data_IF_659998141890
#
_entry.id   IF_659998141890
#
_cell.length_a   1.000
_cell.length_b   1.000
_cell.length_c   1.000
_cell.angle_alpha   90.00
_cell.angle_beta   90.00
_cell.angle_gamma   90.00
#
_symmetry.space_group_name_H-M   'P 1'
#
loop_
_entity.id
_entity.type
_entity.pdbx_description
1 polymer ?
#
# COMPACT_ATOMS: atom_id res chain seq x y z
N UNK A 1 -19.58 -23.42 13.74
CA UNK A 1 -18.92 -22.60 13.29
C UNK A 1 -19.04 -20.89 12.90
N UNK A 2 -19.64 -20.66 12.45
CA UNK A 2 -20.17 -19.40 12.63
C UNK A 2 -19.96 -18.07 12.42
N UNK A 3 -19.46 -17.98 13.71
CA UNK A 3 -18.58 -17.06 14.64
C UNK A 3 -17.38 -17.37 14.48
N UNK A 4 -16.63 -17.86 13.65
CA UNK A 4 -14.71 -17.96 13.36
C UNK A 4 -14.45 -17.30 12.51
N UNK A 5 -12.99 -16.89 12.69
CA UNK A 5 -12.59 -16.06 11.55
C UNK A 5 -12.42 -16.72 10.25
N UNK A 6 -12.38 -17.37 9.92
CA UNK A 6 -12.83 -18.03 8.42
C UNK A 6 -14.15 -17.98 8.51
N UNK A 7 -15.44 -17.91 8.89
CA UNK A 7 -16.64 -17.90 8.41
C UNK A 7 -16.50 -16.05 8.07
N UNK A 8 -16.02 -15.18 8.86
CA UNK A 8 -15.91 -13.90 9.04
C UNK A 8 -15.39 -13.50 7.63
N UNK A 9 -14.02 -13.68 7.75
CA UNK A 9 -13.57 -13.68 6.42
C UNK A 9 -14.25 -14.01 5.18
N UNK A 10 -14.59 -15.23 4.73
CA UNK A 10 -15.35 -15.62 3.73
C UNK A 10 -16.36 -14.63 3.28
N UNK A 11 -17.28 -14.63 4.67
CA UNK A 11 -18.60 -13.37 4.23
C UNK A 11 -17.67 -12.29 3.41
N UNK A 12 -16.39 -11.36 3.72
CA UNK A 12 -15.75 -10.52 3.26
C UNK A 12 -15.66 -10.35 1.57
N UNK A 13 -15.11 -11.59 1.05
CA UNK A 13 -15.02 -11.77 -0.30
C UNK A 13 -15.89 -11.38 -1.41
N UNK A 14 -16.24 -10.99 -2.33
CA UNK A 14 -16.69 -10.48 -3.26
C UNK A 14 -16.74 -11.74 -4.32
N UNK A 15 -17.88 -12.13 -5.05
CA UNK A 15 -18.41 -13.28 -5.50
C UNK A 15 -17.13 -13.71 -6.91
N UNK A 16 -16.14 -12.60 -7.30
CA UNK A 16 -14.68 -13.05 -7.65
C UNK A 16 -14.04 -13.62 -7.00
N UNK A 17 -13.60 -12.97 -6.07
CA UNK A 17 -12.54 -13.38 -4.70
C UNK A 17 -12.80 -15.03 -4.41
N UNK A 18 -14.32 -15.23 -4.10
CA UNK A 18 -14.92 -16.48 -4.16
C UNK A 18 -14.54 -17.40 -5.11
N UNK A 19 -14.39 -17.28 -6.35
CA UNK A 19 -14.07 -17.90 -7.40
C UNK A 19 -12.80 -18.60 -7.72
N UNK A 20 -11.89 -17.49 -7.66
CA UNK A 20 -10.35 -17.42 -7.59
C UNK A 20 -10.03 -18.07 -6.29
N UNK A 21 -10.29 -17.59 -4.94
CA UNK A 21 -10.07 -18.45 -3.70
C UNK A 21 -10.55 -20.08 -4.09
N UNK A 22 -11.63 -20.48 -4.62
CA UNK A 22 -12.25 -21.75 -4.88
C UNK A 22 -10.89 -22.45 -5.88
N UNK A 23 -10.07 -21.95 -6.35
CA UNK A 23 -9.14 -22.32 -7.94
C UNK A 23 -7.62 -22.15 -6.82
N UNK A 24 -7.39 -21.36 -6.17
CA UNK A 24 -5.95 -21.21 -5.19
C UNK A 24 -6.50 -22.52 -4.03
N UNK A 25 -7.27 -22.97 -3.65
CA UNK A 25 -7.65 -24.02 -2.33
C UNK A 25 -7.63 -25.28 -3.41
N UNK A 26 -8.18 -25.46 -4.62
CA UNK A 26 -7.71 -26.60 -5.11
C UNK A 26 -6.29 -26.76 -5.91
N UNK A 27 -5.60 -25.57 -6.04
CA UNK A 27 -4.04 -26.08 -6.58
C UNK A 27 -3.41 -26.31 -5.95
N UNK A 28 -2.55 -27.84 -6.52
CA UNK A 28 -1.57 -28.21 -5.71
C UNK A 28 -0.55 -27.89 -5.45
N UNK A 29 -0.18 -26.55 -6.06
CA UNK A 29 0.86 -25.81 -5.50
C UNK A 29 0.77 -24.85 -4.26
N UNK A 30 -0.59 -24.66 -3.81
CA UNK A 30 -1.00 -23.95 -1.97
C UNK A 30 -1.53 -24.86 -1.73
N UNK A 31 -2.09 -26.11 -2.00
CA UNK A 31 -2.60 -26.92 -0.65
C UNK A 31 -3.04 -28.03 -1.45
N UNK A 32 -2.32 -29.23 -0.47
CA UNK A 32 -2.15 -30.92 -0.92
C UNK A 32 -3.48 -31.60 -0.36
N UNK A 33 -4.27 -30.63 0.52
CA UNK A 33 -4.94 -31.35 1.40
C UNK A 33 -6.39 -31.45 0.98
N UNK A 34 -6.71 -33.16 0.85
CA UNK A 34 -7.82 -33.10 -0.01
C UNK A 34 -9.46 -33.11 0.81
N UNK A 35 -9.06 -33.06 2.60
CA UNK A 35 -9.96 -32.88 3.53
C UNK A 35 -10.10 -31.18 3.27
N UNK A 36 -9.49 -30.27 3.26
CA UNK A 36 -9.41 -28.76 3.51
C UNK A 36 -10.34 -28.91 2.22
N UNK A 37 -9.74 -28.80 0.72
CA UNK A 37 -10.62 -28.48 -0.33
C UNK A 37 -11.95 -29.34 -0.17
N UNK A 38 -12.14 -30.42 0.33
CA UNK A 38 -13.93 -30.97 0.48
C UNK A 38 -14.39 -30.15 2.14
N UNK A 39 -13.67 -29.76 2.66
CA UNK A 39 -14.00 -29.30 4.19
C UNK A 39 -14.84 -27.78 2.91
N UNK A 40 -14.12 -26.90 2.42
CA UNK A 40 -14.08 -25.73 1.72
C UNK A 40 -15.58 -25.40 0.59
N UNK A 41 -15.29 -26.95 0.11
CA UNK A 41 -16.30 -26.76 -1.25
C UNK A 41 -18.16 -27.02 -0.29
N UNK A 42 -17.86 -27.72 1.07
CA UNK A 42 -18.93 -27.83 1.62
C UNK A 42 -19.73 -26.59 2.28
N UNK A 43 -18.75 -25.77 2.84
CA UNK A 43 -18.68 -24.23 3.32
C UNK A 43 -19.53 -23.50 2.03
N UNK A 44 -18.56 -23.62 1.43
CA UNK A 44 -18.89 -22.29 -0.40
C UNK A 44 -20.10 -22.21 -0.63
N UNK A 45 -20.79 -23.39 -0.55
CA UNK A 45 -22.40 -23.96 -0.93
C UNK A 45 -23.34 -22.94 -0.23
N UNK A 46 -23.23 -22.00 0.94
CA UNK A 46 -23.64 -20.89 2.00
C UNK A 46 -23.37 -19.98 1.45
N UNK A 47 -22.42 -19.44 1.05
CA UNK A 47 -22.10 -17.93 0.14
C UNK A 47 -23.23 -17.40 0.17
N UNK A 48 -23.51 -16.20 0.04
CA UNK A 48 -22.73 -15.40 0.76
C UNK A 48 -23.47 -15.19 2.47
N UNK A 49 -24.65 -15.90 2.89
CA UNK A 49 -25.00 -15.97 4.26
C UNK A 49 -24.62 -16.56 5.27
N UNK A 50 -23.81 -17.66 4.55
CA UNK A 50 -23.32 -19.26 6.08
C UNK A 50 -23.94 -18.89 6.92
N UNK A 51 -25.46 -19.76 7.01
CA UNK A 51 -26.52 -19.67 7.50
C UNK A 51 -26.07 -20.53 8.51
N UNK A 52 -26.37 -20.86 9.94
CA UNK A 52 -25.44 -21.27 11.04
C UNK A 52 -26.18 -22.50 10.78
N UNK A 53 -27.75 -22.98 10.68
CA UNK A 53 -28.07 -23.96 11.09
C UNK A 53 -27.60 -25.05 9.46
N UNK A 54 -26.94 -24.67 8.22
CA UNK A 54 -26.12 -24.94 7.57
C UNK A 54 -24.86 -25.37 7.42
N UNK A 55 -23.87 -24.69 8.61
CA UNK A 55 -22.67 -24.51 8.43
C UNK A 55 -22.47 -25.46 9.93
N UNK A 56 -23.25 -25.82 10.73
CA UNK A 56 -23.10 -26.54 12.11
C UNK A 56 -22.34 -27.44 12.01
N UNK A 57 -21.26 -27.38 13.00
CA UNK A 57 -19.95 -28.37 12.66
C UNK A 57 -20.30 -30.38 12.90
N UNK A 58 -21.13 -30.03 13.48
CA UNK A 58 -21.79 -31.43 13.57
C UNK A 58 -21.81 -32.25 12.27
N UNK A 59 -22.98 -31.35 11.20
CA UNK A 59 -23.09 -31.65 9.79
C UNK A 59 -22.31 -31.57 8.74
N UNK A 60 -21.63 -30.50 8.79
CA UNK A 60 -19.91 -30.28 8.13
C UNK A 60 -19.06 -31.78 8.54
N UNK A 61 -18.94 -32.46 9.56
CA UNK A 61 -18.09 -33.41 9.98
C UNK A 61 -19.13 -34.50 9.37
N UNK A 62 -20.47 -34.97 9.26
CA UNK A 62 -20.93 -35.93 9.16
C UNK A 62 -20.72 -36.38 7.63
N UNK A 63 -20.70 -34.98 7.21
CA UNK A 63 -20.91 -35.16 5.31
C UNK A 63 -18.90 -34.82 4.89
N UNK A 64 -17.94 -34.67 5.49
CA UNK A 64 -16.35 -34.83 5.29
C UNK A 64 -16.60 -36.31 5.55
N UNK A 65 -16.43 -36.77 6.78
CA UNK A 65 -16.35 -38.39 7.17
C UNK A 65 -17.43 -39.34 7.96
N UNK A 66 -18.41 -39.67 6.39
CA UNK A 66 -19.49 -40.34 6.76
C UNK A 66 -19.43 -41.93 7.44
N UNK A 67 -20.02 -41.93 8.41
CA UNK A 67 -20.08 -42.91 9.33
C UNK A 67 -19.31 -42.69 10.41
N UNK A 68 -17.81 -41.94 10.68
CA UNK A 68 -17.50 -41.63 11.77
C UNK A 68 -18.21 -40.99 13.04
N UNK A 69 -17.71 -41.33 14.12
CA UNK A 69 -18.38 -40.48 15.01
C UNK A 69 -17.48 -39.08 15.20
N UNK A 70 -18.68 -37.92 15.26
CA UNK A 70 -18.23 -36.71 15.45
C UNK A 70 -16.75 -36.20 16.13
N UNK A 71 -15.71 -35.46 15.29
CA UNK A 71 -14.09 -35.40 16.24
C UNK A 71 -14.06 -33.58 16.22
N UNK A 72 -14.74 -32.53 17.04
CA UNK A 72 -14.39 -31.29 16.86
C UNK A 72 -12.81 -31.39 16.97
N UNK A 73 -12.16 -31.58 17.60
CA UNK A 73 -10.82 -31.38 17.41
C UNK A 73 -10.06 -31.67 15.73
N UNK A 74 -10.50 -32.38 15.00
CA UNK A 74 -10.13 -32.99 13.86
C UNK A 74 -10.67 -31.82 12.60
N UNK A 75 -12.19 -31.23 12.83
CA UNK A 75 -12.81 -30.20 12.13
C UNK A 75 -11.49 -29.11 12.31
N UNK A 76 -11.47 -28.76 13.65
CA UNK A 76 -11.08 -27.19 14.14
C UNK A 76 -9.63 -27.83 13.47
N UNK A 77 -8.93 -28.87 13.34
CA UNK A 77 -7.98 -28.53 12.59
C UNK A 77 -7.87 -27.80 11.04
N UNK A 78 -8.74 -28.84 10.66
CA UNK A 78 -9.30 -28.32 9.06
C UNK A 78 -9.89 -27.37 9.12
N UNK A 79 -10.08 -27.05 9.56
CA UNK A 79 -10.79 -25.18 9.58
C UNK A 79 -9.46 -23.99 9.77
N UNK A 80 -8.60 -24.60 10.76
CA UNK A 80 -7.34 -23.71 10.84
C UNK A 80 -6.40 -24.14 9.24
N UNK A 81 -6.66 -24.93 8.98
CA UNK A 81 -5.67 -24.89 7.85
C UNK A 81 -6.52 -24.37 6.56
N UNK A 82 -7.97 -24.20 6.43
CA UNK A 82 -8.60 -23.36 5.52
C UNK A 82 -8.19 -22.08 5.63
N UNK A 83 -8.64 -21.58 7.32
CA UNK A 83 -7.82 -19.90 7.40
C UNK A 83 -6.80 -19.88 6.99
N UNK A 84 -5.88 -20.97 7.38
CA UNK A 84 -4.18 -20.62 6.54
C UNK A 84 -4.10 -20.24 4.65
N UNK A 85 -5.07 -20.52 4.53
CA UNK A 85 -5.14 -20.96 2.89
C UNK A 85 -5.82 -19.43 2.65
N UNK A 86 -6.98 -18.78 3.46
CA UNK A 86 -7.64 -17.27 3.20
C UNK A 86 -6.89 -16.27 3.52
N UNK A 87 -5.72 -16.57 4.51
CA UNK A 87 -4.90 -15.49 4.79
C UNK A 87 -3.41 -15.30 3.53
N UNK A 88 -2.98 -16.34 2.85
CA UNK A 88 -2.09 -16.79 1.77
C UNK A 88 -2.84 -15.95 0.59
N UNK A 89 -4.91 -16.23 0.18
CA UNK A 89 -4.90 -15.82 -0.49
C UNK A 89 -5.07 -14.65 -0.95
N UNK A 90 -5.62 -13.98 0.59
CA UNK A 90 -5.72 -12.39 0.80
C UNK A 90 -4.65 -12.00 0.31
N UNK A 91 -3.05 -12.75 0.88
CA UNK A 91 -1.91 -11.82 0.72
C UNK A 91 -1.67 -11.59 -0.88
N UNK A 92 -1.61 -12.79 -1.27
CA UNK A 92 -1.48 -13.13 -2.78
C UNK A 92 -2.59 -12.03 -3.62
N UNK A 93 -3.76 -12.02 -3.58
CA UNK A 93 -4.80 -11.29 -4.08
C UNK A 93 -3.86 -9.39 -4.27
N UNK A 94 -3.99 -9.22 -2.83
CA UNK A 94 -3.00 -7.86 -2.57
C UNK A 94 -2.04 -7.68 -3.11
N UNK A 95 -1.43 -8.26 -3.43
CA UNK A 95 0.71 -8.80 -3.92
C UNK A 95 0.12 -8.35 -5.61
N UNK A 96 -0.51 -9.10 -6.11
CA UNK A 96 -1.08 -9.51 -7.09
C UNK A 96 -1.84 -7.89 -8.05
N UNK A 97 -2.28 -7.10 -6.83
CA UNK A 97 -2.84 -6.04 -7.11
C UNK A 97 -1.87 -5.13 -7.20
N UNK A 98 -1.32 -4.92 -6.79
CA UNK A 98 -0.14 -3.99 -6.50
C UNK A 98 1.24 -4.27 -7.52
N UNK A 99 0.26 -3.39 -8.88
CA UNK A 99 1.92 -3.32 -10.07
C UNK A 99 2.68 -2.97 -9.71
N UNK A 100 3.68 -2.29 -8.79
CA UNK A 100 4.51 -1.39 -8.25
C UNK A 100 5.35 -2.42 -7.78
N UNK A 101 4.74 -2.94 -6.48
CA UNK A 101 5.04 -4.01 -5.79
C UNK A 101 5.81 -5.30 -6.63
N UNK A 102 4.72 -5.66 -7.34
CA UNK A 102 5.12 -6.85 -7.92
C UNK A 102 6.43 -6.31 -8.75
N UNK A 103 6.20 -5.35 -9.29
CA UNK A 103 7.45 -4.79 -10.46
C UNK A 103 8.80 -4.98 -9.88
N UNK A 104 8.93 -4.23 -8.03
CA UNK A 104 9.76 -4.13 -7.49
C UNK A 104 10.65 -5.44 -7.03
N UNK A 105 9.48 -6.47 -6.64
CA UNK A 105 10.32 -7.52 -6.39
C UNK A 105 10.34 -8.45 -7.80
N UNK A 106 10.30 -8.55 -8.48
CA UNK A 106 10.33 -8.98 -9.59
C UNK A 106 12.04 -8.59 -10.18
N UNK A 107 12.26 -7.09 -10.20
CA UNK A 107 13.54 -6.44 -10.28
C UNK A 107 14.70 -6.87 -9.29
N UNK A 108 14.10 -6.95 -8.44
CA UNK A 108 15.23 -7.74 -7.07
C UNK A 108 15.29 -9.35 -7.25
N UNK A 109 14.71 -9.93 -8.05
CA UNK A 109 15.28 -11.38 -8.11
C UNK A 109 15.46 -11.80 -9.99
N UNK A 110 15.55 -10.51 -10.54
CA UNK A 110 15.63 -10.36 -12.29
C UNK A 110 17.78 -10.15 -11.76
N UNK A 111 17.73 -9.24 -10.73
CA UNK A 111 19.17 -8.48 -10.57
C UNK A 111 19.73 -9.76 -10.03
N UNK A 112 19.42 -10.33 -8.81
CA UNK A 112 20.09 -11.23 -8.00
C UNK A 112 20.65 -12.96 -9.01
N UNK A 113 19.63 -12.80 -10.15
CA UNK A 113 19.89 -13.83 -10.98
C UNK A 113 20.99 -13.05 -12.13
N UNK A 114 21.14 -11.93 -12.03
CA UNK A 114 21.56 -11.14 -13.34
C UNK A 114 21.30 -11.33 -14.85
N UNK A 115 19.85 -11.33 -14.85
CA UNK A 115 19.28 -10.79 -15.86
C UNK A 115 18.86 -9.74 -16.38
N UNK A 116 19.82 -9.27 -16.87
CA UNK A 116 20.02 -7.56 -16.84
C UNK A 116 18.97 -6.95 -18.35
N UNK A 117 18.97 -8.02 -19.41
CA UNK A 117 18.31 -7.54 -20.31
C UNK A 117 16.98 -7.33 -20.31
N UNK A 118 16.00 -8.16 -19.04
CA UNK A 118 14.75 -8.52 -18.61
C UNK A 118 14.24 -7.03 -17.46
N UNK A 119 15.56 -7.30 -16.66
CA UNK A 119 15.72 -6.56 -15.76
C UNK A 119 15.41 -4.68 -16.42
N UNK A 120 16.26 -4.75 -17.33
CA UNK A 120 16.15 -3.08 -17.93
C UNK A 120 14.83 -2.68 -18.61
N UNK A 121 14.34 -4.05 -19.57
CA UNK A 121 13.02 -3.72 -19.92
C UNK A 121 11.88 -3.59 -18.85
N UNK A 122 11.97 -3.70 -17.60
CA UNK A 122 10.63 -3.80 -16.43
C UNK A 122 11.26 -2.51 -15.94
N UNK A 123 12.48 -1.95 -15.19
CA UNK A 123 12.42 -1.23 -14.70
C UNK A 123 11.77 0.24 -15.67
N UNK A 124 12.66 0.39 -17.11
CA UNK A 124 12.15 1.16 -17.75
C UNK A 124 10.15 1.24 -18.27
N UNK A 125 9.49 0.05 -17.90
CA UNK A 125 8.02 -0.17 -17.81
C UNK A 125 7.85 0.04 -16.61
N UNK A 126 8.34 0.02 -15.35
CA UNK A 126 8.26 1.04 -14.23
C UNK A 126 8.08 2.30 -14.02
N UNK A 127 9.49 3.09 -14.45
CA UNK A 127 9.32 4.39 -14.31
C UNK A 127 7.64 5.33 -15.91
N UNK A 128 7.96 4.51 -16.85
CA UNK A 128 6.64 4.90 -17.38
C UNK A 128 5.31 4.65 -16.66
N UNK A 129 5.53 3.49 -16.29
CA UNK A 129 3.82 3.64 -15.75
C UNK A 129 3.59 4.33 -14.44
N UNK A 130 5.01 4.82 -13.95
CA UNK A 130 4.97 6.06 -12.84
C UNK A 130 4.51 7.18 -13.51
N UNK A 131 5.19 7.75 -14.91
CA UNK A 131 5.06 9.16 -15.74
C UNK A 131 3.47 8.96 -15.74
N UNK A 132 2.72 7.85 -16.14
CA UNK A 132 1.54 8.04 -16.55
C UNK A 132 0.57 8.27 -15.32
N UNK A 133 0.77 8.06 -14.08
CA UNK A 133 -0.11 8.41 -12.67
C UNK A 133 -0.53 9.19 -12.73
N UNK A 134 -1.48 10.04 -12.60
CA UNK A 134 -2.72 10.85 -12.54
C UNK A 134 -1.83 11.80 -10.80
N UNK A 135 -2.28 10.27 -10.32
CA UNK A 135 -2.19 10.75 -8.74
C UNK A 135 -0.90 10.58 -8.31
N UNK A 136 -0.60 12.01 -7.51
CA UNK A 136 1.47 11.69 -7.01
C UNK A 136 1.55 11.60 -5.41
N UNK A 137 0.33 10.59 -4.65
CA UNK A 137 1.11 10.34 -3.62
C UNK A 137 1.88 9.65 -2.41
N UNK A 138 1.63 9.60 -1.61
CA UNK A 138 2.77 8.78 -1.10
C UNK A 138 3.50 7.98 -1.61
N UNK A 139 2.54 7.01 -2.43
CA UNK A 139 2.83 5.72 -2.48
C UNK A 139 3.80 6.12 -4.31
N UNK A 140 3.30 7.07 -5.11
CA UNK A 140 4.15 7.45 -5.69
C UNK A 140 5.55 7.94 -5.88
N UNK A 141 5.87 8.88 -4.59
CA UNK A 141 7.08 9.23 -4.00
C UNK A 141 7.62 8.06 -3.75
N UNK A 142 7.34 7.26 -2.97
CA UNK A 142 7.83 6.14 -2.70
C UNK A 142 8.32 5.41 -3.59
N UNK A 143 7.51 5.19 -4.60
CA UNK A 143 8.01 3.98 -5.89
C UNK A 143 8.99 4.56 -6.85
N UNK A 144 9.11 6.43 -7.02
CA UNK A 144 9.92 6.83 -7.92
C UNK A 144 11.66 6.59 -6.69
N UNK A 145 11.65 6.79 -5.55
CA UNK A 145 12.66 6.95 -5.22
C UNK A 145 13.37 5.43 -5.28
N UNK A 146 12.38 4.44 -5.10
CA UNK A 146 13.35 2.87 -4.85
C UNK A 146 13.25 2.51 -6.59
N UNK A 147 12.31 2.85 -7.42
CA UNK A 147 13.16 2.74 -8.77
C UNK A 147 14.68 3.31 -9.38
N UNK A 148 14.71 4.46 -8.54
CA UNK A 148 15.81 5.40 -8.31
C UNK A 148 17.08 4.13 -8.06
N UNK A 149 16.48 3.73 -6.75
CA UNK A 149 17.89 3.54 -5.87
C UNK A 149 17.93 1.45 -6.90
N UNK A 150 17.34 1.60 -6.86
CA UNK A 150 17.24 -0.04 -8.31
C UNK A 150 17.83 0.62 -9.58
N UNK A 151 17.79 1.39 -10.01
CA UNK A 151 18.73 1.69 -11.54
C UNK A 151 20.03 2.13 -11.14
N UNK A 152 20.15 3.35 -9.59
CA UNK A 152 21.90 3.27 -9.04
C UNK A 152 22.22 1.66 -8.70
N UNK A 153 21.71 0.65 -8.30
CA UNK A 153 22.26 -0.46 -8.17
C UNK A 153 22.66 -1.28 -8.86
N UNK A 154 22.15 -1.03 -9.82
CA UNK A 154 22.01 -1.75 -11.39
C UNK A 154 23.48 -1.32 -12.26
N UNK A 155 23.07 -0.07 -12.15
CA UNK A 155 24.84 0.92 -12.93
C UNK A 155 25.68 0.50 -12.17
N UNK A 156 25.84 0.51 -10.76
CA UNK A 156 26.72 -0.53 -10.37
C UNK A 156 27.22 -1.44 -10.31
N UNK A 157 26.56 -2.35 -10.58
CA UNK A 157 26.79 -3.77 -10.89
C UNK A 157 27.52 -3.37 -12.33
N UNK A 158 26.72 -3.45 -13.68
CA UNK A 158 27.26 -3.65 -14.60
C UNK A 158 28.50 -2.87 -14.91
N UNK A 159 28.53 -1.39 -14.68
CA UNK A 159 29.94 -0.76 -14.64
C UNK A 159 30.88 -0.62 -13.35
N UNK A 160 30.96 -2.13 -12.77
CA UNK A 160 32.12 -2.22 -11.51
C UNK A 160 33.22 -1.80 -12.53
N UNK A 161 33.89 -1.02 -11.85
CA UNK A 161 35.47 -0.24 -12.16
C UNK A 161 35.67 0.61 -13.44
N UNK A 162 33.97 1.28 -13.76
CA UNK A 162 34.11 2.39 -14.79
C UNK A 162 32.74 3.11 -14.11
N UNK A 163 32.67 2.84 -12.73
CA UNK A 163 31.24 3.70 -11.99
C UNK A 163 31.79 5.43 -12.30
N UNK A 164 32.52 5.93 -12.35
CA UNK A 164 32.57 7.20 -12.62
C UNK A 164 32.51 7.55 -14.17
N UNK A 165 32.58 6.92 -14.94
CA UNK A 165 31.52 7.11 -16.55
C UNK A 165 30.51 7.31 -16.85
N UNK A 166 30.05 5.97 -15.89
CA UNK A 166 28.50 5.34 -16.20
C UNK A 166 27.31 6.00 -15.09
N UNK A 167 28.01 6.69 -14.09
CA UNK A 167 27.26 7.49 -12.80
C UNK A 167 27.23 8.68 -13.50
N UNK A 168 26.70 9.17 -13.98
CA UNK A 168 26.06 10.49 -14.37
C UNK A 168 26.27 11.63 -12.93
N UNK A 169 26.21 12.81 -12.95
CA UNK A 169 25.82 13.54 -12.20
C UNK A 169 24.10 13.38 -11.90
N UNK A 170 23.57 13.68 -13.15
CA UNK A 170 22.23 13.31 -12.95
C UNK A 170 21.55 12.27 -12.60
N UNK A 171 21.82 10.96 -12.59
CA UNK A 171 21.61 9.82 -12.09
C UNK A 171 21.43 9.85 -10.47
N UNK A 172 22.56 10.37 -9.54
CA UNK A 172 22.63 10.97 -8.24
C UNK A 172 21.10 11.90 -8.01
N UNK A 173 21.24 12.91 -9.15
CA UNK A 173 20.80 13.82 -8.66
C UNK A 173 19.33 13.30 -8.38
N UNK A 174 18.82 13.11 -9.60
CA UNK A 174 17.31 12.33 -9.50
C UNK A 174 16.99 10.75 -8.65
N UNK A 175 18.18 10.23 -8.31
CA UNK A 175 18.13 9.54 -7.08
C UNK A 175 17.30 10.55 -5.64
N UNK A 176 18.69 11.45 -5.40
CA UNK A 176 19.02 12.27 -4.46
C UNK A 176 17.35 12.90 -4.17
N UNK A 177 16.74 13.68 -5.62
CA UNK A 177 15.50 14.38 -5.54
C UNK A 177 14.36 13.39 -4.97
N UNK A 178 14.22 12.22 -5.69
CA UNK A 178 12.89 11.32 -5.49
C UNK A 178 13.02 11.04 -4.11
N UNK A 179 14.32 10.56 -3.12
CA UNK A 179 14.20 10.05 -1.81
C UNK A 179 14.18 11.58 -0.70
N UNK A 180 14.73 12.73 -1.29
CA UNK A 180 14.11 14.07 -0.58
C UNK A 180 12.55 14.19 -0.89
N UNK A 181 12.08 13.64 -2.29
CA UNK A 181 10.62 13.84 -1.69
C UNK A 181 9.97 13.37 -1.26
N UNK A 182 10.24 11.93 -1.32
CA UNK A 182 9.21 11.14 -0.61
C UNK A 182 9.42 11.13 1.13
N UNK A 183 10.66 11.87 1.69
CA UNK A 183 11.23 11.79 3.12
C UNK A 183 10.31 12.84 2.92
N UNK A 184 10.55 14.38 2.60
CA UNK A 184 9.79 15.73 2.73
C UNK A 184 8.29 15.64 2.81
N UNK A 185 7.38 14.91 1.22
CA UNK A 185 6.31 14.71 1.44
C UNK A 185 5.24 13.64 2.70
N UNK A 186 6.10 12.81 3.22
CA UNK A 186 5.81 12.23 4.60
C UNK A 186 5.82 12.71 5.99
N UNK A 187 6.76 13.50 5.68
CA UNK A 187 7.07 14.06 6.75
C UNK A 187 6.03 15.74 7.27
N UNK A 188 5.83 16.35 6.29
CA UNK A 188 4.80 17.12 6.28
C UNK A 188 3.91 16.47 6.33
N UNK A 189 2.98 15.88 5.32
CA UNK A 189 1.95 15.11 5.28
C UNK A 189 1.86 14.61 7.17
N UNK A 190 2.53 14.03 8.08
CA UNK A 190 2.25 13.54 9.33
C UNK A 190 2.49 14.41 10.36
N UNK A 191 3.31 15.83 10.11
CA UNK A 191 3.38 16.96 10.81
C UNK A 191 2.16 17.69 10.91
N UNK A 192 0.89 17.85 9.52
CA UNK A 192 -0.08 18.98 9.65
C UNK A 192 -1.08 17.94 10.28
N UNK A 193 -1.28 16.35 10.17
CA UNK A 193 -1.97 15.47 10.83
C UNK A 193 -1.69 15.90 12.47
N UNK A 194 -0.23 15.66 12.69
CA UNK A 194 -0.07 16.58 14.53
C UNK A 194 -0.80 17.57 14.49
N UNK A 195 -0.39 18.84 13.74
CA UNK A 195 -0.84 19.78 14.21
C UNK A 195 -2.67 20.09 14.37
N UNK A 196 -3.22 19.62 13.30
CA UNK A 196 -4.49 19.38 13.58
C UNK A 196 -4.91 18.53 14.22
N UNK A 197 -4.74 17.72 14.89
CA UNK A 197 -4.93 16.46 16.20
C UNK A 197 -4.60 17.24 17.16
N UNK A 198 -3.69 18.21 17.48
CA UNK A 198 -3.47 18.87 18.44
C UNK A 198 -4.03 19.89 18.32
N UNK A 199 -4.93 20.62 17.29
CA UNK A 199 -5.63 21.88 17.30
C UNK A 199 -7.27 21.34 17.60
N UNK A 200 -7.77 20.40 17.19
CA UNK A 200 -8.94 19.88 17.28
C UNK A 200 -8.90 18.92 18.79
N UNK A 201 -8.35 18.05 19.12
CA UNK A 201 -8.53 17.45 20.38
C UNK A 201 -7.42 18.10 21.60
N UNK A 202 -7.10 19.55 21.30
CA UNK A 202 -6.20 20.26 22.43
C UNK A 202 -5.18 18.78 23.21
N UNK A 203 -4.75 18.23 22.47
CA UNK A 203 -3.43 17.20 22.54
C UNK A 203 -2.60 18.13 22.77
N UNK A 204 -1.30 17.74 23.49
CA UNK A 204 0.33 18.02 23.54
C UNK A 204 1.25 17.02 22.94
N UNK A 205 2.03 17.20 21.87
CA UNK A 205 2.95 16.36 21.05
C UNK A 205 4.27 17.34 21.26
N UNK A 206 5.29 16.34 20.91
CA UNK A 206 6.71 17.43 20.86
C UNK A 206 6.72 17.52 19.11
N UNK A 207 6.78 18.43 18.65
CA UNK A 207 7.32 19.20 17.47
C UNK A 207 8.49 19.04 17.13
N UNK A 208 9.32 19.26 17.95
CA UNK A 208 10.79 19.99 17.71
C UNK A 208 11.40 19.86 16.46
N UNK A 209 11.40 17.91 16.12
CA UNK A 209 11.96 17.20 14.91
C UNK A 209 11.17 18.23 13.98
N UNK A 210 9.96 17.99 13.44
CA UNK A 210 9.10 18.96 12.54
C UNK A 210 9.47 19.92 12.31
N UNK A 211 9.73 20.69 13.16
CA UNK A 211 10.17 22.14 13.40
C UNK A 211 11.46 22.37 13.03
N UNK A 212 12.36 21.72 13.13
CA UNK A 212 13.65 21.59 12.93
C UNK A 212 13.88 21.51 11.13
N UNK A 213 12.98 20.87 10.78
CA UNK A 213 12.97 20.65 9.47
C UNK A 213 12.40 21.47 8.23
N UNK A 214 11.78 22.47 9.18
CA UNK A 214 10.86 23.85 8.87
C UNK A 214 11.83 24.63 8.59
N UNK A 215 12.58 24.91 9.34
CA UNK A 215 13.68 25.98 9.44
C UNK A 215 14.53 26.23 8.22
N UNK A 216 14.62 24.95 7.69
CA UNK A 216 15.46 25.11 6.23
C UNK A 216 15.08 24.46 5.34
N UNK A 217 13.20 24.69 5.43
CA UNK A 217 12.68 24.19 4.05
C UNK A 217 12.55 25.58 3.30
N UNK A 218 13.17 25.61 1.76
CA UNK A 218 13.10 26.43 1.37
C UNK A 218 12.02 25.84 0.18
N UNK A 219 10.49 27.05 -0.20
CA UNK A 219 9.57 26.63 -1.19
C UNK A 219 10.18 26.64 -2.46
N UNK A 220 11.22 27.34 -2.92
CA UNK A 220 11.80 27.43 -4.11
C UNK A 220 12.15 26.14 -4.90
N UNK A 221 12.88 25.50 -3.77
CA UNK A 221 13.15 23.96 -4.14
C UNK A 221 12.34 23.13 -4.74
N UNK A 222 11.24 23.54 -4.22
CA UNK A 222 10.28 21.92 -4.38
C UNK A 222 8.99 22.98 -5.30
N UNK A 223 9.32 23.58 -6.14
CA UNK A 223 8.33 24.09 -7.45
C UNK A 223 7.60 23.03 -8.21
N UNK A 224 8.90 21.93 -8.43
CA UNK A 224 8.14 20.61 -9.07
C UNK A 224 7.65 19.62 -8.43
N UNK A 225 7.23 19.52 -7.43
CA UNK A 225 7.04 19.12 -6.32
C UNK A 225 5.60 19.52 -5.64
N UNK A 226 4.82 19.87 -6.53
CA UNK A 226 3.46 20.45 -5.94
C UNK A 226 2.41 19.87 -4.72
N UNK A 227 2.39 18.26 -4.32
CA UNK A 227 2.19 18.03 -3.12
C UNK A 227 2.96 18.82 -2.00
N UNK A 228 4.25 18.59 -1.98
CA UNK A 228 5.09 19.25 -1.24
C UNK A 228 4.98 20.55 -0.18
N UNK A 229 4.56 21.43 -1.46
CA UNK A 229 4.32 22.86 -1.40
C UNK A 229 2.95 22.54 -0.72
N UNK A 230 2.06 22.24 -1.17
CA UNK A 230 0.88 21.74 -0.62
C UNK A 230 0.61 21.88 0.90
N UNK A 231 1.48 20.52 1.23
CA UNK A 231 1.18 20.40 2.89
C UNK A 231 2.21 21.28 3.74
N UNK A 232 2.99 21.85 2.85
CA UNK A 232 3.99 22.92 3.58
C UNK A 232 3.07 24.28 3.91
N UNK A 233 2.23 24.38 3.22
CA UNK A 233 0.76 25.26 3.62
C UNK A 233 -0.07 25.21 4.32
N UNK A 234 -0.60 23.69 4.62
CA UNK A 234 -1.38 23.26 5.38
C UNK A 234 -0.71 23.45 6.60
N UNK A 235 0.35 23.46 6.97
CA UNK A 235 1.19 23.43 8.22
C UNK A 235 1.32 24.97 8.52
N UNK A 236 1.23 25.76 7.33
CA UNK A 236 1.39 27.18 7.95
C UNK A 236 0.15 27.71 8.15
N UNK A 237 -0.76 27.29 7.89
CA UNK A 237 -2.23 27.34 8.75
C UNK A 237 -2.19 27.25 9.94
N UNK A 238 -1.34 26.77 10.91
CA UNK A 238 -1.53 26.53 11.72
C UNK A 238 -0.42 27.18 12.40
N UNK A 239 1.02 27.33 11.85
CA UNK A 239 2.17 27.66 12.31
C UNK A 239 1.99 29.30 12.58
N UNK A 240 1.43 29.47 11.28
CA UNK A 240 1.31 31.62 10.96
C UNK A 240 0.12 31.56 10.58
N UNK A 241 -0.83 31.29 11.50
CA UNK A 241 -2.24 31.85 11.18
C UNK A 241 -2.60 33.50 10.77
N UNK A 242 -2.34 34.38 11.05
CA UNK A 242 -2.09 35.29 10.84
C UNK A 242 -1.78 35.98 9.39
N UNK A 243 -1.14 34.51 8.67
CA UNK A 243 -0.46 35.10 7.19
C UNK A 243 -1.73 33.77 6.41
N UNK A 244 -2.95 34.97 6.38
CA UNK A 244 -3.74 34.63 5.24
C UNK A 244 -3.42 34.52 3.55
N UNK A 245 -2.01 34.69 2.92
CA UNK A 245 -1.55 34.10 1.91
C UNK A 245 -1.42 32.82 2.02
N UNK A 246 -1.38 32.36 3.17
CA UNK A 246 -0.89 30.73 3.15
C UNK A 246 -2.34 30.31 2.63
N UNK A 247 -3.43 30.53 3.04
CA UNK A 247 -4.82 30.17 2.75
C UNK A 247 -4.79 30.31 1.42
N UNK A 248 -5.20 31.38 0.80
CA UNK A 248 -5.11 31.85 -0.56
C UNK A 248 -4.07 30.79 -1.67
N UNK A 249 -3.27 30.81 -1.33
CA UNK A 249 -2.45 30.02 -2.25
C UNK A 249 -2.68 28.60 -2.39
N UNK A 250 -3.10 27.79 -0.77
CA UNK A 250 -3.10 26.71 -0.92
C UNK A 250 -4.25 26.25 -1.58
N UNK A 251 -5.63 27.31 -1.48
CA UNK A 251 -6.90 26.72 -2.45
C UNK A 251 -6.26 27.04 -3.64
N UNK A 252 -5.68 27.87 -4.13
CA UNK A 252 -5.53 27.76 -5.69
C UNK A 252 -4.49 26.40 -6.11
N UNK A 253 -3.63 26.19 -5.17
CA UNK A 253 -3.12 24.69 -5.57
C UNK A 253 -3.96 23.63 -5.38
N UNK A 254 -4.53 23.30 -4.93
CA UNK A 254 -5.62 22.47 -4.65
C UNK A 254 -6.30 22.28 -5.49
N UNK A 255 -6.83 23.42 -6.06
CA UNK A 255 -7.56 23.41 -7.45
C UNK A 255 -6.79 23.73 -8.56
N UNK A 256 -5.57 23.95 -8.47
CA UNK A 256 -4.95 23.38 -9.49
C UNK A 256 -4.74 22.29 -10.09
N UNK A 257 -4.16 21.48 -8.66
CA UNK A 257 -3.53 19.94 -8.76
C UNK A 257 -4.09 19.21 -8.30
N UNK A 258 -5.78 19.33 -8.60
CA UNK A 258 -7.03 18.52 -8.10
C UNK A 258 -6.25 16.74 -8.35
N UNK A 259 -6.52 16.95 -9.61
CA UNK A 259 -6.04 15.03 -10.50
C UNK A 259 -5.18 14.34 -9.61
N UNK A 260 -3.88 15.61 -9.18
CA UNK A 260 -2.75 14.66 -8.45
C UNK A 260 -2.98 14.45 -7.01
N UNK A 261 -4.07 15.18 -6.39
CA UNK A 261 -4.10 14.71 -4.58
C UNK A 261 -5.16 13.64 -4.93
N UNK A 262 -5.96 13.41 -5.81
CA UNK A 262 -6.92 12.67 -5.72
C UNK A 262 -7.84 12.34 -4.75
N UNK A 263 -7.97 10.88 -3.59
CA UNK A 263 -9.03 10.98 -2.96
C UNK A 263 -8.25 11.59 -1.39
N UNK A 264 -6.86 11.96 -1.39
CA UNK A 264 -6.44 13.21 -0.32
C UNK A 264 -7.31 14.08 -0.19
N UNK A 265 -7.80 14.49 -1.50
CA UNK A 265 -8.16 16.36 -1.91
C UNK A 265 -8.94 16.52 -0.40
N UNK A 266 -10.07 15.90 -0.05
CA UNK A 266 -10.83 15.61 1.48
C UNK A 266 -10.59 16.43 2.14
N UNK A 267 -8.89 15.48 2.90
CA UNK A 267 -8.05 15.96 4.13
C UNK A 267 -7.69 17.61 3.93
N UNK A 268 -7.36 17.76 2.54
CA UNK A 268 -6.73 19.56 2.48
C UNK A 268 -8.38 20.31 3.00
N UNK A 269 -9.17 20.07 2.49
CA UNK A 269 -10.97 20.87 2.46
C UNK A 269 -11.06 21.40 3.95
N UNK A 270 -10.93 20.05 5.06
CA UNK A 270 -10.94 19.89 6.39
C UNK A 270 -10.10 20.47 7.07
N UNK A 271 -8.61 20.64 6.55
CA UNK A 271 -7.68 21.57 7.28
C UNK A 271 -8.04 22.96 6.90
N UNK A 272 -8.37 23.36 5.47
CA UNK A 272 -8.82 24.93 5.44
C UNK A 272 -10.08 25.08 6.26
N UNK A 273 -11.25 23.91 6.67
CA UNK A 273 -12.45 24.70 7.51
C UNK A 273 -11.70 24.87 8.58
N UNK A 274 -11.12 23.81 9.05
CA UNK A 274 -10.53 23.73 10.16
C UNK A 274 -9.91 24.98 11.20
N UNK A 275 -8.85 25.53 10.03
CA UNK A 275 -8.14 27.10 10.04
C UNK A 275 -9.30 28.49 10.08
N UNK A 276 -10.54 28.06 9.21
CA UNK A 276 -11.67 29.30 9.38
C UNK A 276 -12.44 29.34 10.75
N UNK A 277 -12.83 28.31 11.65
CA UNK A 277 -13.57 28.18 13.01
C UNK A 277 -12.56 28.82 14.14
#
# INVERSE_FOLDING_TARGET
MNKSSLIEALKTFSPREMKEFSEFVSSPFFNKNVNVIKLFELIKKNYPEFEPLKIGKEKIFAKLFPGKPFKDSTLRLLMYYLYELVEKFLAHSRFNSDKFRHKEILLEELFSRKLFKDYEKIIDAANKDLDELKVKDNSYYRNRYLFAEHKLSYLAEIYMGKYEKYLTRDNIQLFSDNITNFYLFSVLKYYAITLNTMYLYNVKVDTAVFENILLNFNIEHFQNAPLIVIYYRVIMLFVKPEDEENYHKLKEMIIKHEDELGESIGDFYINMENYCV
#
